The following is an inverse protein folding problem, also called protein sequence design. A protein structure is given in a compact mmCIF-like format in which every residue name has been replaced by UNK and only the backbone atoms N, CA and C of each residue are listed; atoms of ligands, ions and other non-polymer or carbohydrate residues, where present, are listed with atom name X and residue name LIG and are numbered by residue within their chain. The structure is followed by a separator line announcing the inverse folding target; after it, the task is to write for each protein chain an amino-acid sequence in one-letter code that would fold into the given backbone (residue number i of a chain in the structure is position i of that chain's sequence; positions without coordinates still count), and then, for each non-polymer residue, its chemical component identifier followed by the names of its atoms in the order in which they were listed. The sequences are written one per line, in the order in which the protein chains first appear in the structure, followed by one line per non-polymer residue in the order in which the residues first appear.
data_IF_212336149082
#
_entry.id   IF_212336149082
#
_cell.length_a   1.000
_cell.length_b   1.000
_cell.length_c   1.000
_cell.angle_alpha   90.00
_cell.angle_beta   90.00
_cell.angle_gamma   90.00
#
_symmetry.space_group_name_H-M   'P 1'
#
loop_
_entity.id
_entity.type
_entity.pdbx_description
1 polymer ?
#
# COMPACT_ATOMS: atom_id res chain seq x y z
N UNK A 1 9.43 17.43 10.43
CA UNK A 1 9.06 16.48 10.16
C UNK A 1 8.83 15.18 9.50
N UNK A 2 8.71 13.63 9.36
CA UNK A 2 8.92 12.88 8.60
C UNK A 2 7.39 11.55 8.11
N UNK A 3 7.20 11.35 7.40
CA UNK A 3 6.17 10.51 7.18
C UNK A 3 6.79 8.82 7.23
N UNK A 4 5.74 8.24 7.23
CA UNK A 4 6.52 6.60 7.68
C UNK A 4 5.65 5.65 6.61
N UNK A 5 6.20 5.19 5.82
CA UNK A 5 5.38 3.54 4.91
C UNK A 5 6.14 3.13 5.12
N UNK A 6 5.84 1.01 5.44
CA UNK A 6 5.92 -0.10 5.01
C UNK A 6 5.68 -0.64 3.61
N UNK A 7 6.88 -1.14 3.07
CA UNK A 7 6.36 -2.00 1.78
C UNK A 7 6.81 -3.51 2.05
N UNK A 8 6.68 -4.21 1.50
CA UNK A 8 6.68 -5.63 0.82
C UNK A 8 8.16 -5.58 -0.24
N UNK A 9 8.90 -6.12 0.01
CA UNK A 9 10.41 -5.67 -0.63
C UNK A 9 11.09 -7.74 -1.08
N UNK A 10 10.28 -8.39 -1.72
CA UNK A 10 10.92 -9.56 -2.51
C UNK A 10 10.80 -10.08 -1.23
N UNK A 11 9.72 -10.45 0.22
CA UNK A 11 9.50 -10.99 1.52
C UNK A 11 10.12 -10.04 2.41
N UNK A 12 10.70 -9.52 2.00
CA UNK A 12 10.89 -8.56 3.11
C UNK A 12 10.38 -7.30 3.82
N UNK A 13 10.27 -7.20 5.46
CA UNK A 13 9.44 -5.41 5.76
C UNK A 13 9.87 -4.53 5.68
N UNK A 14 10.44 -3.77 4.32
CA UNK A 14 11.11 -2.76 4.80
C UNK A 14 10.22 -1.71 5.04
N UNK A 15 10.78 -0.40 6.11
CA UNK A 15 10.28 1.08 6.35
C UNK A 15 10.82 1.86 5.73
N UNK A 16 10.13 2.79 4.93
CA UNK A 16 10.49 3.68 4.15
C UNK A 16 10.18 5.35 4.75
N UNK A 17 11.11 6.05 4.90
CA UNK A 17 11.22 7.37 5.44
C UNK A 17 11.00 8.15 4.56
N UNK A 18 9.67 9.21 4.46
CA UNK A 18 9.62 10.53 3.58
C UNK A 18 9.80 12.03 4.28
N UNK A 19 10.69 12.82 3.37
CA UNK A 19 10.89 13.86 3.99
C UNK A 19 9.60 14.67 3.88
N UNK A 20 9.09 15.45 4.85
CA UNK A 20 7.83 16.68 4.37
C UNK A 20 8.82 17.85 4.09
N UNK A 21 8.73 18.14 2.36
CA UNK A 21 8.91 19.24 1.75
C UNK A 21 8.15 20.71 2.04
N UNK A 22 6.81 20.13 2.16
CA UNK A 22 6.22 21.48 2.36
C UNK A 22 4.73 21.26 3.10
N UNK A 23 4.45 21.57 4.24
CA UNK A 23 3.45 21.45 5.21
C UNK A 23 2.03 22.74 4.64
N UNK A 24 0.79 21.66 4.59
CA UNK A 24 -0.15 23.39 4.81
C UNK A 24 -1.77 22.94 5.72
N UNK A 25 -2.54 23.49 5.96
CA UNK A 25 -3.30 23.54 6.92
C UNK A 25 -4.05 21.91 6.72
N UNK A 26 -4.50 21.59 5.27
CA UNK A 26 -4.74 20.12 4.82
C UNK A 26 -3.92 19.23 5.04
N UNK A 27 -2.88 18.79 4.45
CA UNK A 27 -1.61 17.73 4.48
C UNK A 27 -0.21 18.44 4.17
N UNK A 28 0.45 17.51 3.70
CA UNK A 28 1.74 17.42 3.57
C UNK A 28 2.20 16.94 2.32
N UNK A 29 2.94 17.72 1.23
CA UNK A 29 4.06 17.38 0.18
C UNK A 29 5.19 16.37 0.55
N UNK A 30 5.10 15.68 0.46
CA UNK A 30 6.38 14.28 0.62
C UNK A 30 7.58 13.94 -0.38
N UNK A 31 8.52 13.68 0.46
CA UNK A 31 9.60 12.77 -1.05
C UNK A 31 10.28 12.21 -0.69
N UNK A 32 10.74 10.89 -1.43
CA UNK A 32 11.93 10.20 -0.91
C UNK A 32 13.44 10.73 -0.92
N UNK A 33 14.04 9.93 -0.09
CA UNK A 33 15.15 10.71 0.00
C UNK A 33 16.20 10.80 -1.62
N UNK A 34 15.63 10.55 -2.35
CA UNK A 34 16.37 10.28 -4.04
C UNK A 34 15.68 11.95 -4.03
N UNK A 35 16.30 12.86 -4.11
CA UNK A 35 16.19 14.11 -4.92
C UNK A 35 15.67 14.23 -6.12
N UNK A 36 14.08 14.54 -6.83
CA UNK A 36 14.04 15.08 -7.57
C UNK A 36 12.79 14.38 -8.74
N UNK A 37 12.02 13.13 -7.94
CA UNK A 37 11.11 12.52 -8.97
C UNK A 37 10.49 12.44 -7.44
N UNK A 38 8.75 12.22 -8.05
CA UNK A 38 7.89 11.81 -7.43
C UNK A 38 7.66 12.40 -5.82
N UNK A 39 7.65 13.92 -6.06
CA UNK A 39 6.57 14.69 -4.91
C UNK A 39 4.78 13.63 -4.17
N UNK A 40 4.55 13.49 -3.88
CA UNK A 40 3.18 12.83 -3.36
C UNK A 40 3.04 13.41 -2.18
N UNK A 41 1.27 14.19 -2.72
CA UNK A 41 0.37 14.43 -1.66
C UNK A 41 0.53 13.32 -0.62
N UNK A 42 -0.37 13.94 0.88
CA UNK A 42 -0.88 13.29 2.02
C UNK A 42 -1.40 14.11 2.78
N UNK A 43 -2.99 13.65 2.61
CA UNK A 43 -3.81 14.46 3.76
C UNK A 43 -3.21 14.54 4.80
N UNK A 44 -3.49 15.45 5.65
CA UNK A 44 -2.70 15.79 7.35
C UNK A 44 -4.09 14.52 8.06
N UNK A 45 -5.35 14.43 7.91
CA UNK A 45 -6.58 13.87 8.41
C UNK A 45 -7.26 13.15 6.77
N UNK A 46 -6.90 11.46 7.50
CA UNK A 46 -7.85 10.66 6.49
C UNK A 46 -7.23 9.32 6.88
N UNK A 47 -8.61 8.41 6.97
CA UNK A 47 -8.00 7.01 7.13
C UNK A 47 -7.00 6.40 6.15
N UNK A 48 -7.07 6.70 5.09
CA UNK A 48 -6.55 6.22 4.27
C UNK A 48 -5.06 6.98 3.50
N UNK A 49 -4.23 6.87 3.55
CA UNK A 49 -3.29 7.88 3.70
C UNK A 49 -2.40 7.17 3.05
N UNK A 50 -1.31 7.84 1.96
CA UNK A 50 -0.29 7.27 1.31
C UNK A 50 1.10 7.05 2.52
N UNK A 51 1.40 7.75 3.44
CA UNK A 51 2.23 7.75 4.43
C UNK A 51 1.85 7.92 5.87
N UNK A 52 2.06 8.01 7.02
CA UNK A 52 1.75 8.27 8.57
C UNK A 52 2.79 8.54 9.26
N UNK A 53 2.36 9.36 9.78
CA UNK A 53 3.47 10.46 10.89
C UNK A 53 4.15 9.22 11.77
N UNK A 54 3.75 8.23 11.97
CA UNK A 54 4.44 7.08 12.70
C UNK A 54 4.72 5.72 12.59
N UNK A 55 5.93 5.06 12.51
CA UNK A 55 5.90 3.86 12.21
C UNK A 55 4.80 2.74 12.52
N UNK A 56 3.80 3.03 13.62
CA UNK A 56 3.12 2.28 14.53
C UNK A 56 2.14 2.09 13.39
N UNK A 57 1.41 3.68 13.31
CA UNK A 57 0.13 3.70 12.06
C UNK A 57 0.92 3.54 10.69
N UNK A 58 1.67 3.88 10.17
CA UNK A 58 2.38 2.98 9.18
C UNK A 58 1.88 1.49 9.02
N UNK A 59 2.33 0.52 10.25
CA UNK A 59 2.46 -0.59 10.15
C UNK A 59 1.14 -1.42 10.15
N UNK A 60 0.35 -0.41 10.91
CA UNK A 60 -1.27 -0.98 11.26
C UNK A 60 -1.90 -1.02 9.67
N UNK A 61 -1.42 0.27 9.06
CA UNK A 61 -2.08 0.38 7.61
C UNK A 61 -1.91 -0.53 6.28
N UNK A 62 -0.09 -1.05 6.58
CA UNK A 62 0.85 -2.27 5.97
C UNK A 62 -0.14 -3.59 6.42
N UNK A 63 -0.28 -3.96 7.22
CA UNK A 63 -1.19 -4.69 7.80
C UNK A 63 -2.57 -4.89 7.19
N UNK A 64 -3.44 -4.01 6.94
CA UNK A 64 -4.85 -3.50 7.30
C UNK A 64 -4.77 -4.15 5.52
N UNK A 65 -4.00 -3.15 4.47
CA UNK A 65 -4.27 -3.22 3.38
C UNK A 65 -3.54 -4.55 2.65
N UNK A 66 -2.54 -5.23 3.52
CA UNK A 66 -2.01 -6.74 2.79
C UNK A 66 -3.11 -7.76 3.14
N UNK A 67 -4.06 -8.32 4.18
CA UNK A 67 -4.91 -9.13 4.40
C UNK A 67 -5.84 -8.54 3.76
N UNK A 68 -6.19 -7.52 2.98
CA UNK A 68 -7.53 -6.93 1.80
C UNK A 68 -6.68 -7.65 0.88
N UNK A 69 -5.52 -7.53 0.25
CA UNK A 69 -5.54 -7.87 -0.71
C UNK A 69 -4.96 -9.24 -0.43
N UNK A 70 -5.05 -10.12 0.12
CA UNK A 70 -4.87 -11.43 0.36
C UNK A 70 -6.04 -11.98 0.45
N UNK A 71 -7.04 -11.16 0.73
CA UNK A 71 -8.43 -11.18 0.37
C UNK A 71 -9.31 -11.16 -0.89
N UNK A 72 -8.79 -10.52 -1.63
CA UNK A 72 -8.96 -10.19 -3.16
C UNK A 72 -8.12 -11.50 -3.67
N UNK A 73 -7.39 -11.85 -3.56
CA UNK A 73 -6.29 -12.57 -4.09
C UNK A 73 -6.81 -14.26 -4.11
N UNK A 74 -7.16 -14.66 -2.82
CA UNK A 74 -7.94 -15.76 -2.83
C UNK A 74 -9.50 -15.44 -3.53
N UNK A 75 -9.99 -14.58 -3.57
CA UNK A 75 -11.66 -15.52 -4.15
C UNK A 75 -11.05 -14.59 -6.18
N UNK A 76 -9.94 -13.92 -6.55
CA UNK A 76 -9.57 -14.32 -7.87
C UNK A 76 -9.07 -15.49 -8.28
N UNK A 77 -7.94 -16.30 -7.50
CA UNK A 77 -7.70 -17.97 -7.33
C UNK A 77 -9.35 -18.60 -7.57
N UNK A 78 -10.11 -18.36 -6.76
CA UNK A 78 -10.97 -19.06 -6.92
C UNK A 78 -12.11 -18.81 -8.30
N UNK A 79 -12.28 -17.68 -8.44
CA UNK A 79 -12.86 -17.76 -9.85
C UNK A 79 -12.10 -18.34 -11.17
N UNK A 80 -10.45 -18.26 -11.04
CA UNK A 80 -9.50 -19.04 -12.10
C UNK A 80 -10.17 -20.03 -11.93
N UNK A 81 -10.14 -20.95 -11.05
CA UNK A 81 -9.94 -22.15 -10.79
C UNK A 81 -11.69 -22.72 -11.23
N UNK A 82 -12.73 -22.32 -10.50
CA UNK A 82 -13.69 -22.25 -11.21
C UNK A 82 -13.89 -22.35 -12.46
N UNK A 83 -13.71 -21.40 -13.29
CA UNK A 83 -13.36 -21.13 -14.95
C UNK A 83 -12.57 -22.19 -15.47
N UNK A 84 -11.67 -22.46 -15.42
CA UNK A 84 -10.79 -23.82 -15.32
C UNK A 84 -11.68 -24.90 -15.34
N UNK A 85 -12.21 -25.46 -14.33
CA UNK A 85 -12.64 -26.56 -14.36
C UNK A 85 -14.33 -26.51 -15.21
N UNK A 86 -14.72 -25.86 -15.41
CA UNK A 86 -16.03 -25.21 -16.86
C UNK A 86 -15.59 -25.50 -17.80
N UNK A 87 -14.19 -25.10 -17.85
CA UNK A 87 -13.10 -24.85 -19.13
C UNK A 87 -13.14 -26.81 -19.74
N UNK A 88 -12.43 -27.59 -18.59
CA UNK A 88 -12.08 -28.91 -18.77
C UNK A 88 -13.36 -29.93 -18.77
N UNK A 89 -14.55 -29.53 -18.65
CA UNK A 89 -15.73 -30.16 -18.59
C UNK A 89 -16.41 -29.96 -19.80
N UNK A 90 -16.23 -29.44 -21.18
CA UNK A 90 -16.50 -29.01 -21.87
C UNK A 90 -14.93 -29.86 -23.33
N UNK A 91 -14.10 -30.09 -22.76
CA UNK A 91 -13.27 -30.98 -23.71
C UNK A 91 -13.60 -32.14 -23.62
N UNK A 92 -14.49 -32.65 -22.92
CA UNK A 92 -15.36 -34.05 -23.10
C UNK A 92 -16.31 -34.32 -23.57
#
# INVERSE_FOLDING_TARGET
MKLFRYKNSFGELILLEYNVLRETPAGYWICTLQKGKGETWVARTGKKRFAYPTAQEALTNFIYRTERYLLFTKQYMDFANEALAIARRKEV
#
